data_IF_010357706711
#
_entry.id   IF_010357706711
#
_cell.length_a   1.000
_cell.length_b   1.000
_cell.length_c   1.000
_cell.angle_alpha   90.00
_cell.angle_beta   90.00
_cell.angle_gamma   90.00
#
_symmetry.space_group_name_H-M   'P 1'
#
loop_
_entity.id
_entity.type
_entity.pdbx_description
1 polymer ?
#
# COMPACT_ATOMS: atom_id res chain seq x y z
N UNK A 1 -5.03 -34.38 28.24
CA UNK A 1 -5.31 -34.11 26.61
C UNK A 1 -4.66 -32.76 25.95
N UNK A 2 -3.53 -33.18 25.73
CA UNK A 2 -2.33 -32.07 24.76
C UNK A 2 -2.80 -32.11 23.70
N UNK A 3 -3.68 -30.67 23.31
CA UNK A 3 -3.92 -30.52 22.14
C UNK A 3 -2.61 -30.69 20.89
N UNK A 4 -2.80 -31.27 19.67
CA UNK A 4 -2.27 -31.56 18.80
C UNK A 4 -2.59 -30.40 18.01
N UNK A 5 -1.32 -29.35 18.48
CA UNK A 5 -1.25 -28.37 17.40
C UNK A 5 -0.31 -29.01 15.95
N UNK A 6 -1.62 -29.30 14.66
CA UNK A 6 -0.99 -29.45 13.53
C UNK A 6 0.11 -28.64 13.06
N UNK A 7 0.70 -28.72 12.85
CA UNK A 7 1.97 -27.77 12.08
C UNK A 7 1.93 -27.33 10.72
N UNK A 8 0.82 -28.58 10.11
CA UNK A 8 0.36 -28.43 8.61
C UNK A 8 -0.83 -27.45 8.43
N UNK A 9 -1.85 -26.71 9.09
CA UNK A 9 -2.20 -25.59 9.00
C UNK A 9 -1.41 -24.64 8.35
N UNK A 10 -1.84 -24.67 6.83
CA UNK A 10 -0.94 -23.79 6.34
C UNK A 10 -0.94 -22.28 6.66
N UNK A 11 -0.05 -21.62 6.85
CA UNK A 11 -0.43 -20.66 7.12
C UNK A 11 -1.42 -19.65 5.92
N UNK A 12 -2.97 -18.63 6.19
CA UNK A 12 -2.84 -18.13 5.41
C UNK A 12 -2.72 -16.93 5.47
N UNK A 13 -1.66 -16.76 4.38
CA UNK A 13 -1.21 -15.02 4.31
C UNK A 13 -1.98 -14.60 3.37
N UNK A 14 -2.78 -13.36 4.40
CA UNK A 14 -3.75 -12.21 3.00
C UNK A 14 -3.29 -11.29 2.66
N UNK A 15 -2.75 -11.57 1.71
CA UNK A 15 -2.71 -10.50 0.61
C UNK A 15 -3.88 -9.28 0.82
N UNK A 16 -3.91 -8.17 0.39
CA UNK A 16 -5.01 -7.77 0.17
C UNK A 16 -4.71 -6.84 -1.43
N UNK A 17 -5.32 -6.66 -2.01
CA UNK A 17 -5.20 -5.76 -3.56
C UNK A 17 -6.22 -4.98 -4.30
N UNK A 18 -5.95 -3.95 -4.79
CA UNK A 18 -6.72 -2.88 -5.19
C UNK A 18 -6.61 -2.61 -6.60
N UNK A 19 -7.49 -2.52 -6.91
CA UNK A 19 -7.70 -2.20 -8.34
C UNK A 19 -8.37 -1.07 -8.72
N UNK A 20 -8.14 0.00 -9.50
CA UNK A 20 -8.86 1.37 -9.83
C UNK A 20 -8.76 1.20 -11.27
N UNK A 21 -10.21 1.08 -12.30
CA UNK A 21 -10.27 1.53 -13.34
C UNK A 21 -10.76 2.70 -13.04
N UNK A 22 -10.37 4.14 -14.14
CA UNK A 22 -11.22 5.28 -13.94
C UNK A 22 -10.98 5.86 -15.38
N UNK A 23 -12.72 6.49 -15.29
CA UNK A 23 -12.74 6.97 -17.05
C UNK A 23 -12.91 8.27 -16.52
N UNK A 24 -12.42 9.68 -16.83
CA UNK A 24 -12.06 11.01 -16.33
C UNK A 24 -12.73 11.51 -17.73
N UNK A 25 -13.45 12.99 -16.89
CA UNK A 25 -14.25 13.21 -17.80
C UNK A 25 -13.11 14.06 -18.90
N UNK A 26 -13.85 14.61 -20.19
CA UNK A 26 -13.32 15.60 -21.06
C UNK A 26 -12.67 16.65 -20.60
N UNK A 27 -11.40 16.90 -20.86
CA UNK A 27 -9.93 17.81 -21.13
C UNK A 27 -10.14 18.77 -20.93
N UNK A 28 -11.08 19.05 -22.20
CA UNK A 28 -11.57 20.45 -22.76
C UNK A 28 -11.97 21.60 -22.25
N UNK A 29 -11.44 22.45 -22.84
CA UNK A 29 -12.05 24.03 -21.49
C UNK A 29 -13.16 24.23 -22.11
N UNK A 30 -14.40 24.90 -21.28
CA UNK A 30 -15.96 24.91 -21.30
C UNK A 30 -15.90 26.28 -22.50
N UNK A 31 -14.61 27.12 -22.76
CA UNK A 31 -15.17 28.22 -23.98
C UNK A 31 -15.38 27.66 -25.21
N UNK A 32 -14.63 26.23 -25.87
CA UNK A 32 -14.62 25.14 -26.79
C UNK A 32 -16.34 25.11 -27.01
N UNK A 33 -16.82 24.39 -25.88
CA UNK A 33 -18.18 23.78 -26.04
C UNK A 33 -19.01 24.99 -26.27
N UNK A 34 -19.15 26.21 -26.27
CA UNK A 34 -20.31 26.70 -26.22
C UNK A 34 -21.16 27.17 -25.69
N UNK A 35 -21.38 25.72 -24.14
CA UNK A 35 -22.42 26.21 -23.33
C UNK A 35 -22.55 27.32 -22.67
N UNK A 36 -24.03 26.85 -22.59
CA UNK A 36 -24.48 28.53 -21.86
C UNK A 36 -25.47 27.82 -20.84
N UNK A 37 -25.66 28.99 -19.83
CA UNK A 37 -27.02 28.32 -18.41
C UNK A 37 -26.10 27.22 -17.05
N UNK A 38 -26.91 26.14 -17.10
CA UNK A 38 -26.98 25.44 -16.34
C UNK A 38 -25.69 24.23 -17.14
N UNK A 39 -25.64 23.93 -18.25
CA UNK A 39 -24.67 23.53 -19.54
C UNK A 39 -23.30 24.28 -18.80
N UNK A 40 -23.20 25.12 -18.76
CA UNK A 40 -21.67 25.79 -18.34
C UNK A 40 -21.49 25.41 -17.15
N UNK A 41 -22.60 25.97 -15.71
CA UNK A 41 -22.27 25.22 -14.41
C UNK A 41 -22.06 23.88 -14.36
N UNK A 42 -22.60 22.92 -15.45
CA UNK A 42 -21.98 21.71 -15.41
C UNK A 42 -20.47 21.55 -15.32
N UNK A 43 -20.41 21.98 -16.46
CA UNK A 43 -18.56 22.20 -16.99
C UNK A 43 -17.33 22.92 -16.36
N UNK A 44 -18.12 23.83 -15.61
CA UNK A 44 -17.40 24.21 -14.62
C UNK A 44 -16.85 22.98 -13.23
N UNK A 45 -18.02 22.84 -12.89
CA UNK A 45 -17.93 21.54 -11.60
C UNK A 45 -17.14 20.25 -12.28
N UNK A 46 -17.15 19.87 -13.48
CA UNK A 46 -16.37 18.85 -13.99
C UNK A 46 -14.84 19.27 -13.93
N UNK A 47 -14.93 20.72 -14.67
CA UNK A 47 -13.57 21.25 -14.93
C UNK A 47 -12.85 21.23 -13.56
N UNK A 48 -13.54 21.58 -11.79
CA UNK A 48 -12.88 21.66 -11.13
C UNK A 48 -12.17 20.54 -10.60
N UNK A 49 -12.78 19.34 -10.67
CA UNK A 49 -11.97 18.04 -10.85
C UNK A 49 -10.57 18.12 -11.38
N UNK A 50 -10.55 18.27 -12.21
CA UNK A 50 -9.62 17.56 -13.98
C UNK A 50 -8.76 18.99 -13.35
N UNK A 51 -9.14 19.93 -13.11
CA UNK A 51 -7.92 21.07 -12.55
C UNK A 51 -7.47 20.58 -11.27
N UNK A 52 -7.63 20.64 -10.19
CA UNK A 52 -7.27 20.10 -9.04
C UNK A 52 -6.55 18.47 -9.47
N UNK A 53 -6.69 17.54 -10.14
CA UNK A 53 -5.97 16.27 -10.38
C UNK A 53 -4.60 16.87 -11.75
N UNK A 54 -4.81 17.98 -12.00
CA UNK A 54 -3.67 19.11 -12.67
C UNK A 54 -2.69 19.73 -11.98
N UNK A 55 -3.31 19.87 -10.54
CA UNK A 55 -2.35 20.79 -9.74
C UNK A 55 -1.56 19.48 -9.06
N UNK A 56 -2.89 18.79 -8.42
CA UNK A 56 -1.76 17.46 -8.01
C UNK A 56 -0.13 16.85 -8.65
N UNK A 57 -1.16 16.67 -10.09
CA UNK A 57 0.59 16.14 -10.61
C UNK A 57 1.69 17.42 -10.89
N UNK A 58 1.36 18.37 -11.16
CA UNK A 58 2.28 19.84 -11.02
C UNK A 58 2.90 19.41 -9.84
N UNK A 59 2.51 19.48 -8.94
CA UNK A 59 3.21 19.20 -7.55
C UNK A 59 4.10 18.17 -7.15
N UNK A 60 3.06 16.83 -7.94
CA UNK A 60 4.47 15.98 -7.67
C UNK A 60 5.17 15.86 -8.83
N UNK A 61 5.05 15.95 -9.59
CA UNK A 61 6.02 15.74 -11.30
C UNK A 61 6.90 17.01 -10.80
N UNK A 62 7.51 17.84 -10.09
CA UNK A 62 8.12 18.75 -10.81
C UNK A 62 9.42 18.51 -9.54
N UNK A 63 10.32 17.85 -9.78
CA UNK A 63 11.20 17.38 -9.10
C UNK A 63 12.23 18.87 -8.28
N UNK A 64 12.35 19.81 -8.44
CA UNK A 64 12.45 20.93 -8.38
C UNK A 64 11.79 21.83 -6.70
N UNK A 65 10.56 21.23 -7.18
CA UNK A 65 9.37 21.96 -6.32
C UNK A 65 9.10 20.52 -5.30
N UNK A 66 10.14 20.00 -4.30
CA UNK A 66 9.32 19.75 -3.94
C UNK A 66 8.25 20.41 -2.84
N UNK A 67 7.07 20.18 -3.29
CA UNK A 67 5.76 21.06 -2.56
C UNK A 67 5.76 20.30 -1.06
N UNK A 68 5.95 21.07 0.22
CA UNK A 68 5.76 20.03 1.05
C UNK A 68 4.23 19.58 1.54
N UNK A 69 2.68 20.02 0.86
CA UNK A 69 1.83 20.04 0.61
C UNK A 69 1.43 19.83 -0.45
N UNK A 70 0.91 17.90 -0.42
CA UNK A 70 0.22 18.01 -2.09
C UNK A 70 -1.23 18.36 -2.22
N UNK A 71 -1.84 19.02 -2.86
CA UNK A 71 -3.45 19.69 -2.60
C UNK A 71 -4.48 18.22 -3.20
N UNK A 72 -4.42 17.22 -2.51
CA UNK A 72 -5.63 16.38 -2.76
C UNK A 72 -6.52 16.35 -2.53
N UNK A 73 -6.92 17.36 -1.15
CA UNK A 73 -8.27 18.24 -0.90
C UNK A 73 -8.83 18.54 -1.57
N UNK A 74 -8.13 19.20 -2.70
CA UNK A 74 -9.27 20.44 -3.43
C UNK A 74 -10.43 19.24 -4.20
N UNK A 75 -10.16 18.78 -4.44
CA UNK A 75 -11.35 17.42 -4.81
C UNK A 75 -11.69 16.40 -4.25
N UNK A 76 -12.94 16.09 -4.70
CA UNK A 76 -13.15 14.48 -4.14
C UNK A 76 -12.13 13.44 -5.30
N UNK A 77 -12.30 14.09 -6.04
CA UNK A 77 -11.35 13.01 -7.27
C UNK A 77 -9.97 12.77 -6.83
N UNK A 78 -9.42 14.03 -6.57
CA UNK A 78 -8.01 13.77 -6.29
C UNK A 78 -8.00 12.69 -4.85
N UNK A 79 -8.92 13.16 -4.00
CA UNK A 79 -8.81 12.29 -2.56
C UNK A 79 -8.87 10.70 -2.86
N UNK A 80 -9.76 10.12 -3.53
CA UNK A 80 -10.10 8.99 -4.22
C UNK A 80 -8.68 8.15 -4.62
N UNK A 81 -8.21 9.53 -5.50
CA UNK A 81 -7.09 8.66 -6.43
C UNK A 81 -5.18 9.28 -5.79
N UNK A 82 -5.43 9.70 -4.50
CA UNK A 82 -4.57 9.99 -3.60
C UNK A 82 -3.42 8.65 -3.75
N UNK A 83 -4.09 7.45 -3.88
CA UNK A 83 -2.82 6.26 -3.35
C UNK A 83 -2.13 6.34 -4.67
N UNK A 84 -2.96 6.54 -5.75
CA UNK A 84 -2.38 5.98 -7.45
C UNK A 84 -1.29 7.46 -7.80
N UNK A 85 -1.52 8.88 -7.08
CA UNK A 85 -0.76 9.59 -7.38
C UNK A 85 0.32 10.28 -6.09
N UNK A 86 1.76 9.14 -6.17
CA UNK A 86 2.33 9.40 -5.29
C UNK A 86 2.26 8.39 -4.09
N UNK A 87 1.46 7.92 -4.17
CA UNK A 87 1.32 6.47 -2.94
C UNK A 87 1.42 5.35 -3.14
N UNK A 88 1.17 4.40 -2.57
CA UNK A 88 1.16 3.07 -2.30
C UNK A 88 -0.01 2.45 -3.95
N UNK A 89 0.29 2.37 -5.05
CA UNK A 89 -0.18 1.92 -6.08
C UNK A 89 0.75 1.69 -7.67
N UNK A 90 0.61 0.76 -8.49
CA UNK A 90 0.91 0.69 -9.63
C UNK A 90 0.21 1.76 -10.73
N UNK A 91 0.32 2.84 -11.19
CA UNK A 91 -0.53 3.99 -11.95
C UNK A 91 0.18 3.75 -13.17
N UNK A 92 -0.96 3.71 -13.91
CA UNK A 92 -0.82 3.88 -15.25
C UNK A 92 -1.93 4.95 -15.94
N UNK A 93 -1.25 5.81 -16.82
CA UNK A 93 -2.12 7.00 -17.40
C UNK A 93 -2.32 6.63 -19.06
N UNK A 94 -3.27 6.87 -19.86
CA UNK A 94 -4.07 6.49 -20.65
C UNK A 94 -4.27 7.89 -21.40
N UNK A 95 -3.29 8.63 -22.30
CA UNK A 95 -3.76 10.13 -22.61
C UNK A 95 -4.49 9.68 -23.81
N UNK A 96 -5.96 9.85 -24.38
CA UNK A 96 -6.54 9.81 -25.23
C UNK A 96 -6.55 11.22 -26.02
N UNK A 97 -5.60 10.87 -27.20
CA UNK A 97 -5.61 12.19 -27.73
C UNK A 97 -6.46 12.11 -29.34
N UNK A 98 -7.33 13.55 -30.52
CA UNK A 98 -7.11 13.40 -31.40
C UNK A 98 -5.66 13.93 -32.48
N UNK A 99 -5.96 13.25 -33.65
CA UNK A 99 -4.75 13.39 -34.67
C UNK A 99 -5.54 14.67 -35.53
N UNK A 100 -6.75 15.28 -35.36
CA UNK A 100 -7.47 16.17 -36.08
C UNK A 100 -6.49 17.24 -35.63
N UNK A 101 -6.63 18.80 -37.06
CA UNK A 101 -5.78 19.60 -37.03
C UNK A 101 -6.83 20.73 -35.71
N UNK A 102 -7.93 20.32 -35.94
CA UNK A 102 -8.96 21.53 -35.38
C UNK A 102 -8.72 21.12 -34.11
N UNK A 103 -8.43 20.18 -33.01
CA UNK A 103 -7.99 19.11 -31.70
C UNK A 103 -6.59 19.59 -31.25
N UNK A 104 -5.80 20.58 -32.08
CA UNK A 104 -3.86 20.45 -31.92
C UNK A 104 -3.98 21.16 -30.95
N UNK A 105 -5.01 21.59 -30.37
CA UNK A 105 -3.95 22.52 -28.56
C UNK A 105 -4.54 22.13 -27.94
N UNK A 106 -5.90 20.99 -27.92
CA UNK A 106 -6.00 20.01 -26.91
C UNK A 106 -5.22 18.65 -26.47
N UNK A 107 -5.11 18.16 -27.78
CA UNK A 107 -3.71 17.25 -28.41
C UNK A 107 -2.63 17.89 -27.42
N UNK A 108 -2.11 18.76 -27.20
CA UNK A 108 -0.76 19.39 -27.44
C UNK A 108 -1.01 19.62 -25.87
N UNK A 109 -2.21 20.19 -24.96
CA UNK A 109 -2.49 20.36 -23.56
C UNK A 109 -1.87 18.88 -22.71
N UNK A 110 -3.25 18.17 -23.26
CA UNK A 110 -3.04 16.54 -23.18
C UNK A 110 -1.84 15.95 -23.24
N UNK A 111 -0.51 15.97 -24.03
CA UNK A 111 0.80 15.40 -24.05
C UNK A 111 1.38 15.94 -22.93
N UNK A 112 0.91 17.62 -22.58
CA UNK A 112 2.04 18.13 -21.58
C UNK A 112 1.84 17.33 -20.30
N UNK A 113 0.37 17.67 -20.19
CA UNK A 113 -0.74 16.87 -19.10
C UNK A 113 0.66 15.46 -18.54
N UNK A 114 0.27 14.53 -19.57
CA UNK A 114 0.96 13.36 -19.72
C UNK A 114 2.41 12.98 -19.06
N UNK A 115 3.08 14.51 -20.00
CA UNK A 115 4.44 14.52 -19.72
C UNK A 115 5.15 14.42 -18.18
N UNK A 116 4.03 15.56 -17.56
CA UNK A 116 4.22 15.64 -15.99
C UNK A 116 3.38 14.52 -15.47
N UNK A 117 2.71 14.15 -15.64
CA UNK A 117 2.29 12.90 -14.73
C UNK A 117 3.37 11.68 -14.92
N UNK A 118 4.25 11.53 -16.24
CA UNK A 118 5.59 10.61 -16.16
C UNK A 118 5.88 10.87 -15.42
N UNK A 119 6.32 11.96 -14.81
CA UNK A 119 7.27 12.66 -13.43
C UNK A 119 7.05 11.64 -12.08
N UNK A 120 6.17 11.30 -11.89
CA UNK A 120 5.69 11.35 -10.49
C UNK A 120 6.18 9.56 -10.26
N UNK A 121 6.70 9.67 -9.10
CA UNK A 121 7.33 8.67 -8.33
C UNK A 121 6.19 7.90 -7.31
N UNK A 122 6.03 6.74 -7.18
CA UNK A 122 4.38 5.85 -6.78
C UNK A 122 5.77 5.24 -5.80
N UNK A 123 5.34 4.64 -4.15
CA UNK A 123 6.34 4.30 -3.88
C UNK A 123 4.89 2.96 -3.20
N UNK A 124 5.36 1.95 -4.15
CA UNK A 124 4.59 0.72 -4.02
C UNK A 124 4.87 -0.74 -2.94
N UNK A 125 4.24 -0.72 -2.12
CA UNK A 125 4.96 -2.06 -1.17
C UNK A 125 3.51 -2.86 -0.97
N UNK A 126 4.40 -4.18 -0.92
CA UNK A 126 3.02 -4.94 -0.85
C UNK A 126 1.84 -4.57 0.05
N UNK A 127 0.80 -4.84 -0.01
CA UNK A 127 -0.40 -4.96 0.98
C UNK A 127 -0.28 -6.04 1.67
N UNK A 128 0.42 -6.41 2.82
CA UNK A 128 0.25 -7.55 3.71
C UNK A 128 -0.62 -6.78 4.90
N UNK A 129 -1.50 -7.94 5.30
CA UNK A 129 -2.13 -7.40 6.81
C UNK A 129 -0.85 -8.04 7.81
N UNK A 130 -1.10 -6.52 8.49
CA UNK A 130 -0.11 -6.86 10.02
C UNK A 130 -0.85 -7.60 11.14
N UNK A 131 -2.22 -7.86 11.04
CA UNK A 131 -2.58 -8.77 12.12
C UNK A 131 -2.21 -10.42 11.56
N UNK A 132 -1.66 -10.51 10.58
CA UNK A 132 -1.61 -11.56 10.39
C UNK A 132 -0.15 -11.80 10.49
N UNK A 133 0.93 -10.91 9.98
CA UNK A 133 1.95 -10.79 10.45
C UNK A 133 2.41 -10.55 11.94
N UNK A 134 1.49 -10.24 12.72
CA UNK A 134 1.81 -10.00 14.38
C UNK A 134 1.56 -11.40 15.09
N UNK A 135 0.38 -12.35 13.95
CA UNK A 135 -0.66 -13.37 14.58
C UNK A 135 0.70 -14.40 14.57
N UNK A 136 1.67 -14.32 13.25
CA UNK A 136 2.64 -15.62 13.33
C UNK A 136 3.58 -15.32 14.02
N UNK A 137 4.45 -14.13 14.34
CA UNK A 137 5.53 -13.61 15.39
C UNK A 137 5.12 -13.33 16.53
N UNK A 138 3.81 -13.80 17.35
CA UNK A 138 2.94 -14.67 18.13
C UNK A 138 3.11 -15.42 18.87
N UNK A 139 2.43 -16.29 17.57
CA UNK A 139 2.20 -17.72 17.68
C UNK A 139 3.67 -18.06 18.22
N UNK A 140 5.00 -18.00 17.08
CA UNK A 140 6.26 -18.90 17.17
C UNK A 140 6.65 -18.23 18.58
N UNK A 141 6.61 -17.36 19.31
CA UNK A 141 6.26 -16.90 20.89
C UNK A 141 5.80 -17.19 21.62
N UNK A 142 4.47 -18.09 21.30
CA UNK A 142 4.13 -19.00 22.30
C UNK A 142 4.46 -20.65 21.79
N UNK A 143 4.98 -20.82 20.83
CA UNK A 143 5.56 -22.29 20.74
C UNK A 143 6.80 -22.22 21.33
N UNK A 144 8.11 -21.22 21.18
CA UNK A 144 9.30 -21.20 22.00
C UNK A 144 8.72 -21.14 22.92
N UNK A 145 7.79 -20.47 23.76
CA UNK A 145 7.46 -20.52 25.32
C UNK A 145 7.01 -21.98 25.46
N UNK A 146 6.19 -22.36 25.08
CA UNK A 146 5.51 -24.02 25.28
C UNK A 146 6.50 -24.86 25.49
N UNK A 147 7.26 -25.17 24.54
CA UNK A 147 8.48 -25.73 24.47
C UNK A 147 9.67 -25.76 25.67
N UNK A 148 10.07 -24.73 26.25
CA UNK A 148 10.91 -24.44 27.58
C UNK A 148 10.08 -24.66 28.57
N UNK A 149 8.84 -24.47 28.66
CA UNK A 149 7.84 -24.91 30.26
C UNK A 149 8.11 -26.03 30.09
N UNK A 150 8.18 -26.71 28.57
CA UNK A 150 8.01 -28.63 28.73
C UNK A 150 9.21 -29.17 29.29
N UNK A 151 10.28 -28.17 28.44
CA UNK A 151 11.41 -28.35 29.08
C UNK A 151 11.75 -28.38 30.72
N UNK A 152 11.69 -27.43 31.39
CA UNK A 152 11.27 -27.40 32.78
C UNK A 152 10.60 -28.18 33.41
N UNK A 153 9.07 -28.81 33.08
CA UNK A 153 8.50 -29.21 33.58
C UNK A 153 9.06 -30.81 33.52
N UNK A 154 9.42 -31.68 32.63
CA UNK A 154 10.15 -32.74 32.43
C UNK A 154 11.53 -32.43 33.21
N UNK A 155 12.19 -31.51 33.99
CA UNK A 155 12.92 -31.45 34.58
C UNK A 155 14.51 -31.92 33.65
N UNK A 156 13.95 -31.46 32.39
CA UNK A 156 15.70 -31.42 31.61
C UNK A 156 16.27 -30.28 31.85
N UNK A 157 15.58 -28.79 31.86
CA UNK A 157 15.96 -27.38 32.34
C UNK A 157 15.74 -26.95 34.36
N UNK A 158 16.35 -26.80 34.89
CA UNK A 158 16.50 -25.72 36.23
C UNK A 158 17.53 -24.83 36.25
N UNK A 159 16.70 -24.02 37.15
CA UNK A 159 17.47 -22.86 37.75
C UNK A 159 18.31 -23.18 38.65
N UNK A 160 19.48 -22.39 38.56
CA UNK A 160 20.64 -22.61 39.49
C UNK A 160 20.33 -22.10 40.79
N UNK A 161 20.90 -22.08 41.73
CA UNK A 161 20.91 -20.98 42.92
C UNK A 161 20.97 -19.38 42.39
N UNK A 162 21.97 -19.36 41.48
CA UNK A 162 21.76 -17.89 40.96
C UNK A 162 20.98 -17.57 40.39
N UNK A 163 19.96 -18.16 39.88
CA UNK A 163 18.77 -17.77 38.94
C UNK A 163 18.66 -17.86 37.35
N UNK A 164 19.76 -18.85 37.44
CA UNK A 164 20.76 -19.15 35.51
C UNK A 164 19.82 -20.26 35.18
N UNK A 165 18.96 -20.24 34.22
CA UNK A 165 18.73 -21.84 33.27
C UNK A 165 20.17 -22.36 33.06
N UNK A 166 19.93 -23.69 33.60
CA UNK A 166 20.54 -25.08 32.89
C UNK A 166 19.89 -26.27 33.14
N UNK A 167 20.73 -26.87 32.58
CA UNK A 167 20.70 -28.33 31.80
C UNK A 167 20.29 -29.45 33.38
N UNK A 168 19.84 -29.83 33.90
CA UNK A 168 19.37 -30.79 34.67
C UNK A 168 20.25 -31.99 34.58
N UNK A 169 21.33 -32.01 35.52
CA UNK A 169 22.42 -33.22 35.58
C UNK A 169 21.64 -34.81 35.67
N UNK A 170 20.65 -34.75 35.46
CA UNK A 170 19.89 -36.36 35.74
C UNK A 170 19.89 -36.11 33.79
N UNK A 171 19.27 -35.18 33.41
CA UNK A 171 19.21 -35.16 31.62
C UNK A 171 20.38 -35.43 31.47
N UNK A 172 21.53 -34.68 31.65
CA UNK A 172 22.96 -34.78 31.06
C UNK A 172 23.43 -36.04 31.09
N UNK A 173 23.23 -37.29 32.45
CA UNK A 173 23.63 -38.12 32.63
C UNK A 173 22.97 -39.24 31.48
N UNK A 174 21.32 -38.73 31.42
CA UNK A 174 20.73 -39.48 30.51
C UNK A 174 21.02 -39.39 29.27
N UNK A 175 21.04 -38.41 28.50
CA UNK A 175 21.65 -38.33 27.51
C UNK A 175 23.13 -38.97 26.81
N UNK A 176 24.40 -39.17 27.98
CA UNK A 176 25.76 -39.90 27.87
C UNK A 176 25.40 -41.33 27.85
N UNK A 177 24.54 -42.13 28.57
CA UNK A 177 24.14 -43.03 28.68
C UNK A 177 23.55 -44.15 27.31
N UNK A 178 22.88 -42.53 26.24
CA UNK A 178 22.41 -43.09 25.17
C UNK A 178 23.51 -43.08 23.75
N UNK A 179 24.33 -42.49 24.15
CA UNK A 179 25.61 -42.63 22.89
C UNK A 179 26.28 -43.94 22.86
#
# INVERSE_FOLDING_TARGET
VVSDFDPSLNEIEVLTSKFHFVDLAGSERLKRTGATGDRAKEGININSGLLALGNVISALGDASKKSLHVPYRDSKLTRLLQDSLGGNSRTLMIACISPSDIDFVETLNTLKYANRARNIKNKVVVNQDRSSKLIHELRIKIQQLETELMEFRQGKRVNDVDGNDCLSDVHLENVMLTK
#
